data_IF_156570917686
#
_entry.id   IF_156570917686
#
_cell.length_a   1.000
_cell.length_b   1.000
_cell.length_c   1.000
_cell.angle_alpha   90.00
_cell.angle_beta   90.00
_cell.angle_gamma   90.00
#
_symmetry.space_group_name_H-M   'P 1'
#
loop_
_entity.id
_entity.type
_entity.pdbx_description
1 polymer ?
#
# COMPACT_ATOMS: atom_id res chain seq x y z
N UNK A 1 6.19 8.82 4.37
CA UNK A 1 7.64 9.64 4.70
C UNK A 1 8.46 9.65 3.16
N UNK A 2 9.08 10.40 2.27
CA UNK A 2 9.80 10.89 1.33
C UNK A 2 10.83 10.77 1.31
N UNK A 3 11.85 10.22 0.42
CA UNK A 3 13.29 10.34 0.17
C UNK A 3 14.06 10.28 -1.33
N UNK A 4 14.61 10.98 -1.19
CA UNK A 4 15.27 11.54 -3.10
C UNK A 4 16.18 10.05 -2.82
N UNK A 5 16.23 9.27 -3.46
CA UNK A 5 16.93 8.44 -4.16
C UNK A 5 17.88 8.40 -5.36
N UNK A 6 18.06 9.40 -5.72
CA UNK A 6 19.04 9.68 -7.09
C UNK A 6 17.68 9.74 -8.78
N UNK A 7 18.33 9.99 -9.75
CA UNK A 7 18.09 9.57 -10.85
C UNK A 7 16.59 10.86 -10.73
N UNK A 8 16.19 11.69 -9.74
CA UNK A 8 14.82 12.16 -9.86
C UNK A 8 13.63 10.99 -9.22
N UNK A 9 13.92 10.03 -8.75
CA UNK A 9 12.88 9.05 -8.07
C UNK A 9 12.96 9.60 -6.51
N UNK A 10 12.13 8.98 -5.94
CA UNK A 10 11.99 9.09 -4.51
C UNK A 10 11.53 7.66 -3.74
N UNK A 11 11.85 7.60 -2.85
CA UNK A 11 11.18 5.98 -2.22
C UNK A 11 9.83 6.65 -1.30
N UNK A 12 9.00 6.13 -1.30
CA UNK A 12 7.61 6.33 -0.34
C UNK A 12 7.92 5.38 0.54
N UNK A 13 7.85 5.56 1.90
CA UNK A 13 8.01 4.82 2.97
C UNK A 13 6.56 5.12 4.02
N UNK A 14 5.76 3.97 4.65
CA UNK A 14 4.85 3.97 5.07
C UNK A 14 4.63 2.86 6.32
N UNK A 15 3.98 2.72 7.16
CA UNK A 15 3.60 1.46 8.09
C UNK A 15 5.15 1.21 8.75
N UNK A 16 5.66 2.61 9.04
CA UNK A 16 7.01 2.22 9.94
C UNK A 16 6.80 1.90 11.64
N UNK A 17 7.41 0.85 11.71
CA UNK A 17 7.19 0.24 13.28
C UNK A 17 8.56 0.01 13.60
N UNK A 18 8.73 0.09 14.99
CA UNK A 18 9.91 0.24 15.57
C UNK A 18 9.99 -1.82 16.57
N UNK A 19 10.71 -1.77 16.16
CA UNK A 19 10.55 -4.25 16.90
C UNK A 19 12.13 -3.99 17.41
N UNK A 20 12.06 -4.56 18.59
CA UNK A 20 13.29 -5.72 19.57
C UNK A 20 13.61 -6.47 18.94
N UNK A 21 14.68 -6.59 19.00
CA UNK A 21 15.08 -8.10 18.85
C UNK A 21 16.05 -8.60 19.66
N UNK A 22 15.61 -9.61 20.35
CA UNK A 22 16.95 -9.99 21.49
C UNK A 22 17.48 -11.20 20.76
N UNK A 23 18.73 -10.81 20.98
CA UNK A 23 20.02 -11.79 20.85
C UNK A 23 20.09 -12.77 21.55
N UNK A 24 20.54 -14.16 20.68
CA UNK A 24 21.06 -15.15 21.43
C UNK A 24 22.20 -15.06 22.33
N UNK A 25 22.33 -15.70 23.37
CA UNK A 25 23.61 -15.77 24.12
C UNK A 25 23.65 -14.90 25.37
N UNK A 26 22.32 -13.58 25.84
CA UNK A 26 22.56 -12.97 26.68
C UNK A 26 23.35 -11.58 25.91
N UNK A 27 23.29 -11.37 24.68
CA UNK A 27 23.79 -9.89 23.87
C UNK A 27 22.28 -9.22 24.42
N UNK A 28 22.60 -7.51 24.61
CA UNK A 28 21.38 -6.48 24.41
C UNK A 28 20.38 -6.72 23.55
N UNK A 29 19.35 -6.30 23.61
CA UNK A 29 18.38 -6.37 22.89
C UNK A 29 18.43 -4.78 21.70
N UNK A 30 18.67 -5.81 20.23
CA UNK A 30 18.75 -4.78 19.79
C UNK A 30 17.12 -3.84 18.81
N UNK A 31 17.61 -2.83 18.59
CA UNK A 31 15.97 -1.98 18.17
C UNK A 31 16.20 -2.02 16.66
N UNK A 32 15.48 -2.37 15.81
CA UNK A 32 15.36 -2.28 14.58
C UNK A 32 13.92 -1.63 14.06
N UNK A 33 14.09 -0.88 12.72
CA UNK A 33 12.76 0.34 12.47
C UNK A 33 12.65 -0.97 11.21
N UNK A 34 11.33 -1.44 11.17
CA UNK A 34 10.69 -2.12 9.58
C UNK A 34 9.36 -0.74 9.49
N UNK A 35 9.42 -0.88 7.69
CA UNK A 35 8.39 -0.26 7.15
C UNK A 35 8.07 -0.82 5.93
N UNK A 36 7.04 -0.68 4.89
CA UNK A 36 6.47 -0.70 3.98
C UNK A 36 6.99 0.17 2.93
N UNK A 37 7.58 0.09 1.60
CA UNK A 37 8.14 1.19 0.73
C UNK A 37 7.84 0.78 -0.52
N UNK A 38 7.85 1.96 -1.17
CA UNK A 38 7.80 1.73 -2.61
C UNK A 38 8.72 2.89 -3.61
N UNK A 39 9.27 2.53 -4.53
CA UNK A 39 9.65 3.61 -5.48
C UNK A 39 8.67 4.59 -6.30
N UNK A 40 9.02 5.85 -5.85
CA UNK A 40 8.09 6.50 -6.88
C UNK A 40 8.96 7.77 -7.90
N UNK A 41 8.61 6.99 -8.71
CA UNK A 41 9.02 8.08 -10.04
C UNK A 41 9.06 9.32 -10.02
N UNK A 42 10.48 10.30 -10.64
CA UNK A 42 9.81 12.00 -10.68
C UNK A 42 9.53 12.31 -9.01
N UNK A 43 8.97 13.39 -9.29
CA UNK A 43 8.46 14.55 -8.36
C UNK A 43 7.30 13.45 -7.18
N UNK A 44 6.91 13.32 -6.07
CA UNK A 44 5.72 12.59 -5.54
C UNK A 44 4.64 13.50 -5.68
N UNK A 45 3.95 12.85 -6.19
CA UNK A 45 2.81 13.69 -6.73
C UNK A 45 1.65 12.59 -6.06
N UNK A 46 0.64 13.06 -5.69
CA UNK A 46 -0.94 11.99 -5.14
C UNK A 46 -0.56 10.91 -5.87
N UNK A 47 -1.29 11.01 -7.19
CA UNK A 47 -1.69 10.05 -8.14
C UNK A 47 -0.81 8.87 -8.32
N UNK A 48 0.43 9.05 -8.70
CA UNK A 48 1.78 8.32 -8.47
C UNK A 48 1.81 8.05 -7.32
N UNK A 49 2.12 8.40 -6.20
CA UNK A 49 2.26 7.42 -4.63
C UNK A 49 0.95 6.76 -4.76
N UNK A 50 -0.22 6.99 -4.83
CA UNK A 50 -1.29 6.49 -4.63
C UNK A 50 -1.04 4.93 -5.56
N UNK A 51 -0.86 5.44 -6.90
CA UNK A 51 -0.83 4.15 -7.52
C UNK A 51 0.36 3.29 -7.14
N UNK A 52 1.63 3.88 -6.78
CA UNK A 52 2.81 2.80 -6.75
C UNK A 52 2.29 2.41 -5.46
N UNK A 53 1.56 2.88 -4.52
CA UNK A 53 1.28 2.03 -3.42
C UNK A 53 0.38 0.43 -3.42
N UNK A 54 -1.00 0.56 -4.67
CA UNK A 54 -1.75 0.05 -4.71
C UNK A 54 -0.78 -0.92 -5.59
N UNK A 55 -0.01 -0.66 -6.17
CA UNK A 55 0.78 -1.95 -7.52
C UNK A 55 1.58 -3.12 -6.26
N UNK A 56 2.23 -1.87 -5.49
CA UNK A 56 2.85 -2.79 -4.02
C UNK A 56 2.09 -3.87 -3.39
N UNK A 57 0.31 -3.38 -3.43
CA UNK A 57 -0.67 -4.44 -2.45
C UNK A 57 -1.24 -5.24 -3.26
N UNK A 58 -1.46 -4.97 -4.98
CA UNK A 58 -2.00 -5.40 -5.67
C UNK A 58 -1.84 -5.32 -7.25
N UNK A 59 -1.36 -6.43 -7.47
CA UNK A 59 -1.20 -6.48 -9.31
C UNK A 59 -2.55 -5.73 -9.94
N UNK A 60 -1.97 -5.37 -11.47
CA UNK A 60 -3.17 -5.41 -11.96
C UNK A 60 -3.89 -6.16 -12.54
N UNK A 61 -3.47 -7.08 -12.66
CA UNK A 61 -4.38 -8.42 -13.11
C UNK A 61 -5.29 -8.85 -11.75
N UNK A 62 -5.03 -8.51 -10.35
CA UNK A 62 -5.51 -8.65 -9.34
C UNK A 62 -6.57 -7.77 -8.78
N UNK A 63 -6.60 -6.77 -9.54
CA UNK A 63 -7.70 -5.58 -9.58
C UNK A 63 -8.46 -5.56 -10.66
N UNK A 64 -8.05 -6.37 -11.75
CA UNK A 64 -8.94 -6.50 -13.24
C UNK A 64 -9.95 -7.88 -12.35
N UNK A 65 -9.04 -8.89 -11.90
CA UNK A 65 -10.04 -9.98 -11.71
C UNK A 65 -11.08 -9.57 -10.08
N UNK A 66 -10.89 -8.99 -9.58
CA UNK A 66 -11.41 -8.53 -8.21
C UNK A 66 -13.26 -7.46 -8.75
N UNK A 67 -12.68 -6.92 -10.17
CA UNK A 67 -13.55 -5.64 -10.33
C UNK A 67 -14.44 -6.56 -11.48
N UNK A 68 -13.86 -7.59 -12.36
CA UNK A 68 -14.78 -8.59 -13.38
C UNK A 68 -15.62 -9.23 -12.47
N UNK A 69 -15.20 -9.68 -11.17
CA UNK A 69 -15.92 -10.60 -10.45
C UNK A 69 -17.02 -9.78 -9.69
N UNK A 70 -17.07 -9.05 -9.22
CA UNK A 70 -18.26 -7.80 -8.80
C UNK A 70 -18.84 -8.03 -10.41
N UNK A 71 -18.34 -6.88 -11.16
CA UNK A 71 -19.40 -6.95 -12.25
C UNK A 71 -20.39 -8.23 -12.70
N UNK A 72 -19.80 -9.44 -12.55
CA UNK A 72 -20.35 -10.41 -12.94
C UNK A 72 -21.70 -10.79 -12.30
N UNK A 73 -21.64 -10.43 -10.63
CA UNK A 73 -21.83 -10.81 -9.44
C UNK A 73 -23.80 -9.81 -9.91
N UNK A 74 -23.40 -8.31 -10.34
CA UNK A 74 -23.90 -7.64 -10.38
C UNK A 74 -25.25 -8.01 -11.34
N UNK A 75 -24.36 -8.46 -12.67
CA UNK A 75 -24.87 -8.57 -14.07
C UNK A 75 -25.87 -10.11 -13.46
N UNK A 76 -25.82 -11.14 -12.12
CA UNK A 76 -26.31 -11.49 -12.16
C UNK A 76 -25.65 -13.42 -12.40
N UNK A 77 -24.58 -13.27 -13.26
CA UNK A 77 -23.71 -14.63 -13.96
C UNK A 77 -23.46 -15.00 -12.51
N UNK A 78 -22.74 -14.42 -11.55
CA UNK A 78 -22.43 -14.91 -10.27
C UNK A 78 -23.54 -15.01 -8.93
N UNK A 79 -23.60 -16.46 -8.38
CA UNK A 79 -24.60 -15.65 -6.98
C UNK A 79 -23.52 -16.05 -5.96
N UNK A 80 -22.18 -15.92 -5.95
CA UNK A 80 -21.54 -16.09 -5.00
C UNK A 80 -21.27 -14.67 -4.32
N UNK A 81 -21.73 -14.33 -2.73
CA UNK A 81 -21.72 -12.98 -1.84
C UNK A 81 -20.95 -12.80 -1.24
N UNK A 82 -19.90 -14.06 -0.92
CA UNK A 82 -18.48 -13.17 -0.74
C UNK A 82 -18.24 -12.20 -1.57
N UNK A 83 -18.36 -12.56 -2.71
CA UNK A 83 -17.98 -11.50 -3.85
C UNK A 83 -17.72 -9.84 -3.05
N UNK A 84 -18.72 -9.41 -2.84
CA UNK A 84 -19.37 -8.64 -2.28
C UNK A 84 -18.50 -7.95 -1.21
N UNK A 85 -18.08 -8.92 -0.62
CA UNK A 85 -17.47 -8.39 0.94
C UNK A 85 -15.38 -8.36 0.62
N UNK A 86 -15.24 -9.29 -0.46
CA UNK A 86 -14.27 -8.88 -0.88
C UNK A 86 -13.77 -7.27 -2.04
N UNK A 87 -14.86 -7.03 -3.06
CA UNK A 87 -14.65 -6.29 -3.18
C UNK A 87 -14.64 -4.88 -2.19
N UNK A 88 -15.90 -4.78 -1.81
CA UNK A 88 -15.60 -3.51 -0.51
C UNK A 88 -14.38 -3.59 0.61
N UNK A 89 -13.89 -5.17 1.08
CA UNK A 89 -12.71 -4.61 1.13
C UNK A 89 -11.54 -4.46 0.42
N UNK A 90 -11.24 -4.06 -0.61
CA UNK A 90 -10.57 -3.83 -1.29
C UNK A 90 -10.66 -2.22 -1.88
N UNK A 91 -12.03 -1.69 -2.18
CA UNK A 91 -12.48 -0.35 -1.85
C UNK A 91 -12.47 0.64 -0.48
N UNK A 92 -12.06 -0.20 0.64
CA UNK A 92 -11.80 0.25 1.82
C UNK A 92 -10.25 0.32 2.12
N UNK A 93 -9.77 -0.41 1.50
CA UNK A 93 -8.05 -0.20 1.34
C UNK A 93 -7.53 0.90 0.52
N UNK A 94 -8.07 0.85 -0.61
CA UNK A 94 -7.71 1.94 -1.77
C UNK A 94 -7.75 3.14 -1.13
N UNK A 95 -9.11 3.80 0.00
CA UNK A 95 -9.70 4.65 0.55
C UNK A 95 -8.58 4.74 1.71
N UNK A 96 -7.86 4.29 2.17
CA UNK A 96 -7.07 4.05 3.13
C UNK A 96 -5.66 4.59 2.97
N UNK A 97 -5.27 3.56 1.79
CA UNK A 97 -4.00 4.06 0.68
C UNK A 97 -4.25 5.68 0.47
N UNK A 98 -5.26 6.17 -0.12
CA UNK A 98 -5.34 7.76 -0.59
C UNK A 98 -5.43 8.70 0.55
N UNK A 99 -6.15 8.26 1.71
CA UNK A 99 -5.88 9.35 2.96
C UNK A 99 -4.60 9.42 3.52
N UNK A 100 -3.49 8.10 3.42
CA UNK A 100 -2.80 8.28 4.06
C UNK A 100 -1.16 9.27 3.21
N UNK A 101 -1.61 8.56 1.97
CA UNK A 101 -0.61 9.44 0.77
C UNK A 101 -0.95 10.76 1.04
N UNK A 102 -2.33 11.15 0.86
CA UNK A 102 -3.02 12.66 1.34
C UNK A 102 -2.35 13.67 2.42
N UNK A 103 -2.27 12.78 3.20
CA UNK A 103 -1.68 12.97 4.79
C UNK A 103 -0.26 13.29 4.67
N UNK A 104 1.00 12.32 4.10
CA UNK A 104 1.79 12.16 4.09
C UNK A 104 2.79 13.58 2.99
N UNK A 105 2.04 13.33 2.17
CA UNK A 105 2.06 14.49 0.97
C UNK A 105 2.11 15.42 1.90
N UNK A 106 0.56 15.93 2.48
CA UNK A 106 0.77 17.37 3.20
C UNK A 106 2.07 17.51 4.14
N UNK A 107 2.46 16.60 5.23
CA UNK A 107 3.69 16.67 5.98
C UNK A 107 5.16 16.71 4.90
N UNK A 108 5.32 16.06 4.06
CA UNK A 108 6.54 16.55 3.20
C UNK A 108 6.88 17.55 2.69
N UNK A 109 5.88 18.39 1.89
CA UNK A 109 5.70 20.10 1.77
C UNK A 109 5.35 20.98 2.73
#
# INVERSE_FOLDING_TARGET
MFEAVGNGNYLYRWDIQEETVEREEGGEPTVQWSCKETTVKGNPEYGKCVEAVIRETYTADEEFAMINKYNSYKAGIITDESIVGEYEGYLREVASIKERVKRDLASYV
#
